data_IF_588617862967
#
_entry.id   IF_588617862967
#
_cell.length_a   1.000
_cell.length_b   1.000
_cell.length_c   1.000
_cell.angle_alpha   90.00
_cell.angle_beta   90.00
_cell.angle_gamma   90.00
#
_symmetry.space_group_name_H-M   'P 1'
#
loop_
_entity.id
_entity.type
_entity.pdbx_description
1 polymer ?
#
# COMPACT_ATOMS: atom_id res chain seq x y z
N UNK A 1 9.09 2.61 -10.43
CA UNK A 1 7.96 3.88 -9.71
C UNK A 1 8.83 4.68 -9.56
N UNK A 2 8.15 5.63 -9.42
CA UNK A 2 8.53 6.87 -8.98
C UNK A 2 8.55 6.87 -7.36
N UNK A 3 9.52 7.10 -6.91
CA UNK A 3 10.20 7.58 -5.51
C UNK A 3 10.11 8.88 -5.21
N UNK A 4 9.77 9.76 -4.24
CA UNK A 4 10.17 10.90 -3.54
C UNK A 4 11.82 10.60 -2.99
N UNK A 5 12.25 11.89 -2.46
CA UNK A 5 14.12 12.14 -2.28
C UNK A 5 14.36 11.35 -0.91
N UNK A 6 13.49 10.62 0.07
CA UNK A 6 13.51 10.34 0.73
C UNK A 6 12.87 8.48 0.37
N UNK A 7 12.71 8.26 -0.65
CA UNK A 7 12.24 6.87 -1.35
C UNK A 7 12.55 5.79 -0.49
N UNK A 8 11.56 5.00 -0.37
CA UNK A 8 11.14 4.05 -0.24
C UNK A 8 9.88 3.51 -1.01
N UNK A 9 10.49 2.61 -1.74
CA UNK A 9 9.32 2.35 -2.69
C UNK A 9 8.08 0.93 -1.44
N UNK A 10 7.11 1.49 -2.52
CA UNK A 10 5.85 0.69 -1.64
C UNK A 10 6.18 -0.87 -1.35
N UNK A 11 7.07 -1.55 -2.34
CA UNK A 11 7.19 -3.15 -2.65
C UNK A 11 8.32 -2.86 -1.43
N UNK A 12 9.26 -2.31 -0.99
CA UNK A 12 9.97 -2.41 -0.18
C UNK A 12 9.46 -2.55 1.07
N UNK A 13 8.36 -1.47 1.31
CA UNK A 13 7.62 -1.23 2.49
C UNK A 13 6.61 -2.65 2.91
N UNK A 14 6.28 -3.54 1.32
CA UNK A 14 5.44 -4.18 1.80
C UNK A 14 6.78 -5.31 2.70
N UNK A 15 7.91 -5.58 1.90
CA UNK A 15 8.57 -6.78 2.37
C UNK A 15 8.95 -6.79 4.35
N UNK A 16 9.25 -5.04 4.20
CA UNK A 16 9.57 -4.66 5.54
C UNK A 16 8.16 -5.40 6.89
N UNK A 17 7.05 -4.92 6.11
CA UNK A 17 5.75 -5.31 6.90
C UNK A 17 5.98 -6.79 7.15
N UNK A 18 6.43 -7.83 5.85
CA UNK A 18 6.44 -9.13 6.11
C UNK A 18 7.45 -9.66 7.00
N UNK A 19 8.45 -9.31 6.87
CA UNK A 19 9.58 -9.67 7.81
C UNK A 19 9.00 -8.78 9.53
N UNK A 20 8.20 -8.13 9.42
CA UNK A 20 8.09 -7.68 11.53
C UNK A 20 6.61 -8.97 11.01
N UNK A 21 6.62 -9.71 10.57
CA UNK A 21 5.45 -10.59 11.23
C UNK A 21 3.44 -10.76 10.78
N UNK A 22 3.59 -9.67 9.85
CA UNK A 22 2.48 -9.14 9.53
C UNK A 22 2.26 -10.01 8.23
N UNK A 23 1.21 -10.15 7.33
CA UNK A 23 0.55 -10.79 6.59
C UNK A 23 0.25 -9.46 5.47
N UNK A 24 0.71 -9.62 4.07
CA UNK A 24 0.63 -8.44 3.65
C UNK A 24 0.14 -8.98 1.93
N UNK A 25 -0.20 -8.36 1.27
CA UNK A 25 -0.57 -8.36 -0.71
C UNK A 25 0.02 -6.80 -0.93
N UNK A 26 0.70 -7.22 -1.98
CA UNK A 26 0.96 -5.68 -3.14
C UNK A 26 0.36 -5.85 -4.49
N UNK A 27 -0.40 -4.75 -4.11
CA UNK A 27 -1.09 -4.60 -5.39
C UNK A 27 -0.84 -3.39 -6.55
N UNK A 28 -0.43 -3.47 -7.77
CA UNK A 28 0.06 -2.27 -8.43
C UNK A 28 -0.74 -2.65 -10.38
N UNK A 29 -0.47 -2.04 -10.70
CA UNK A 29 -0.45 -1.55 -12.04
C UNK A 29 0.41 -1.80 -12.65
N UNK A 30 1.20 -2.33 -14.02
CA UNK A 30 1.89 -2.60 -14.02
C UNK A 30 2.93 -1.35 -14.62
N UNK A 31 4.15 -1.40 -14.14
CA UNK A 31 5.23 -0.41 -14.37
C UNK A 31 6.12 -1.10 -14.74
N UNK A 32 6.97 -0.27 -15.81
CA UNK A 32 7.82 -0.57 -17.10
C UNK A 32 9.09 0.06 -16.35
N UNK A 33 9.14 1.20 -15.47
CA UNK A 33 9.94 1.66 -15.19
C UNK A 33 10.44 1.04 -13.79
N UNK A 34 11.14 0.29 -13.29
CA UNK A 34 11.44 -0.34 -12.18
C UNK A 34 12.95 -0.10 -11.77
N UNK A 35 13.54 0.21 -11.10
CA UNK A 35 14.94 0.88 -11.04
C UNK A 35 15.51 -0.73 -10.09
N UNK A 36 16.88 -0.75 -10.57
CA UNK A 36 17.44 -1.67 -9.99
C UNK A 36 17.24 -1.95 -8.46
N UNK A 37 17.00 -1.17 -7.55
CA UNK A 37 17.07 -1.21 -5.56
C UNK A 37 15.40 -1.83 -5.93
N UNK A 38 14.33 -1.50 -6.18
CA UNK A 38 13.13 -1.77 -6.46
C UNK A 38 13.11 -3.14 -6.62
N UNK A 39 13.83 -3.52 -8.12
CA UNK A 39 14.11 -5.09 -8.60
C UNK A 39 14.36 -5.81 -7.33
N UNK A 40 15.41 -5.75 -6.79
CA UNK A 40 15.75 -6.20 -5.74
C UNK A 40 14.87 -6.61 -4.54
N UNK A 41 13.42 -5.42 -4.24
CA UNK A 41 12.62 -5.78 -3.56
C UNK A 41 11.90 -6.60 -3.69
N UNK A 42 11.87 -6.41 -5.00
CA UNK A 42 10.62 -7.56 -5.61
C UNK A 42 11.40 -8.88 -5.98
N UNK A 43 12.53 -8.97 -5.59
CA UNK A 43 12.62 -10.75 -5.79
C UNK A 43 12.76 -10.80 -4.47
N UNK A 44 13.14 -9.77 -2.99
CA UNK A 44 12.88 -10.42 -1.71
C UNK A 44 11.29 -10.81 -1.76
N UNK A 45 10.35 -10.32 -2.08
CA UNK A 45 9.75 -10.13 -2.18
C UNK A 45 9.00 -11.44 -2.41
N UNK A 46 9.30 -12.03 -3.53
CA UNK A 46 9.18 -13.47 -4.15
C UNK A 46 9.34 -14.63 -3.15
N UNK A 47 10.74 -14.14 -2.54
CA UNK A 47 11.53 -15.20 -2.15
C UNK A 47 10.69 -14.86 -0.15
N UNK A 48 10.18 -14.30 -0.07
CA UNK A 48 9.32 -14.31 1.35
C UNK A 48 7.59 -14.52 0.57
N UNK A 49 7.29 -14.80 -0.21
CA UNK A 49 6.28 -15.47 -1.02
C UNK A 49 4.82 -14.58 -0.73
N UNK A 50 4.88 -13.41 -0.84
CA UNK A 50 4.23 -12.26 -0.57
C UNK A 50 3.20 -12.07 -1.74
N UNK A 51 1.95 -12.46 -1.74
CA UNK A 51 1.49 -12.47 -2.92
C UNK A 51 1.08 -11.02 -3.52
N UNK A 52 1.21 -10.90 -4.75
CA UNK A 52 0.88 -9.67 -5.73
C UNK A 52 -0.04 -9.86 -6.60
N UNK A 53 -0.57 -8.79 -7.07
CA UNK A 53 -1.77 -8.79 -8.00
C UNK A 53 -1.63 -7.61 -8.70
N UNK A 54 -2.98 -7.50 -9.12
CA UNK A 54 -3.48 -6.13 -9.99
C UNK A 54 -3.92 -4.84 -8.51
N UNK A 55 -3.86 -3.61 -9.41
CA UNK A 55 -4.34 -2.54 -8.81
C UNK A 55 -5.68 -2.90 -8.39
N UNK A 56 -5.61 -2.15 -7.10
CA UNK A 56 -7.13 -2.64 -6.54
C UNK A 56 -7.92 -0.54 -7.07
N UNK A 57 -9.12 -1.52 -7.11
CA UNK A 57 -9.98 -0.37 -7.44
C UNK A 57 -10.18 0.34 -5.56
N UNK A 58 -11.05 1.90 -6.22
CA UNK A 58 -11.26 2.35 -4.78
C UNK A 58 -12.81 1.46 -4.24
N UNK A 59 -13.03 1.02 -4.91
CA UNK A 59 -13.80 0.24 -4.11
C UNK A 59 -13.46 -1.32 -3.21
N UNK A 60 -12.41 -1.63 -3.74
CA UNK A 60 -11.64 -2.87 -3.59
C UNK A 60 -10.93 -2.48 -2.43
N UNK A 61 -10.34 -1.21 -2.06
CA UNK A 61 -9.66 -0.95 -1.01
C UNK A 61 -11.09 -0.74 -0.43
N UNK A 62 -12.54 -0.17 -0.61
CA UNK A 62 -13.04 -0.13 0.33
C UNK A 62 -13.44 -0.86 1.43
N UNK A 63 -13.75 -2.25 0.64
CA UNK A 63 -13.93 -3.71 0.59
C UNK A 63 -12.94 -4.27 1.91
N UNK A 64 -11.61 -3.94 1.21
CA UNK A 64 -10.57 -4.28 2.48
C UNK A 64 -10.71 -4.19 3.29
N UNK A 65 -10.80 -2.49 3.75
CA UNK A 65 -11.04 -1.65 5.13
C UNK A 65 -11.42 -2.18 6.02
N UNK A 66 -13.45 -3.11 5.49
CA UNK A 66 -14.60 -2.77 5.80
C UNK A 66 -14.34 -4.33 6.28
N UNK A 67 -13.13 -5.29 5.92
CA UNK A 67 -13.09 -6.51 5.99
C UNK A 67 -12.13 -6.19 7.45
N UNK A 68 -11.64 -5.05 8.02
CA UNK A 68 -10.96 -5.09 9.02
C UNK A 68 -9.26 -5.23 8.83
N UNK A 69 -9.06 -5.01 7.45
CA UNK A 69 -7.48 -4.87 7.05
C UNK A 69 -7.13 -3.57 6.80
N UNK A 70 -6.16 -3.31 7.00
CA UNK A 70 -5.49 -2.24 6.86
C UNK A 70 -4.82 -1.72 5.68
N UNK A 71 -4.47 -0.65 5.27
CA UNK A 71 -4.42 -0.50 3.62
C UNK A 71 -2.97 1.07 3.37
N UNK A 72 -2.30 0.81 2.87
CA UNK A 72 -1.32 1.55 2.58
C UNK A 72 -1.31 1.93 1.32
N UNK A 73 -1.97 2.98 1.08
CA UNK A 73 -1.81 3.59 -0.45
C UNK A 73 -0.43 4.56 -1.01
N UNK A 74 -0.15 4.28 -2.16
CA UNK A 74 0.74 5.38 -2.83
C UNK A 74 -0.40 6.04 -3.99
N UNK A 75 0.08 7.95 -3.83
CA UNK A 75 -0.47 8.76 -4.37
C UNK A 75 0.17 9.71 -4.66
N UNK A 76 0.32 10.91 -5.53
CA UNK A 76 0.79 12.03 -6.15
C UNK A 76 -0.03 12.72 -5.00
N UNK A 77 0.84 13.50 -4.76
CA UNK A 77 0.53 14.61 -3.61
C UNK A 77 0.86 15.93 -4.68
N UNK A 78 -0.16 17.00 -4.23
CA UNK A 78 -0.34 18.28 -5.20
C UNK A 78 0.09 19.03 -5.50
N UNK A 79 1.88 18.54 -4.82
CA UNK A 79 3.01 19.37 -4.96
C UNK A 79 4.30 18.15 -6.00
N UNK A 80 3.63 17.16 -6.42
CA UNK A 80 4.23 16.24 -7.46
C UNK A 80 5.13 15.19 -6.70
N UNK A 81 4.78 15.04 -5.47
CA UNK A 81 5.55 13.92 -4.67
C UNK A 81 4.65 12.95 -4.64
N UNK A 82 5.63 12.13 -4.61
CA UNK A 82 4.82 10.82 -4.47
C UNK A 82 4.72 10.32 -2.96
N UNK A 83 3.78 10.12 -1.77
CA UNK A 83 3.43 10.12 -0.48
C UNK A 83 2.85 8.49 -0.34
N UNK A 84 3.04 7.81 0.52
CA UNK A 84 2.72 6.53 0.90
C UNK A 84 1.53 6.63 2.22
N UNK A 85 0.12 6.70 2.52
CA UNK A 85 -0.03 7.02 3.30
C UNK A 85 -1.50 5.57 3.69
N UNK A 86 -1.25 5.41 5.34
CA UNK A 86 -2.24 4.74 5.69
C UNK A 86 -3.61 5.50 5.87
N UNK A 87 -4.91 4.38 5.77
CA UNK A 87 -6.21 4.70 5.44
C UNK A 87 -6.69 4.28 6.91
N UNK A 88 -6.88 5.63 7.27
CA UNK A 88 -7.77 5.38 8.60
C UNK A 88 -9.19 5.21 8.50
N UNK A 89 -10.34 5.84 7.17
CA UNK A 89 -11.11 5.23 7.02
C UNK A 89 -11.65 5.77 5.20
N UNK A 90 -12.85 5.33 4.57
CA UNK A 90 -13.01 5.45 3.52
C UNK A 90 -14.75 5.09 3.36
N UNK A 91 -15.40 6.09 2.67
CA UNK A 91 -16.62 5.49 2.34
C UNK A 91 -16.45 5.72 0.48
N UNK A 92 -17.78 5.82 0.19
CA UNK A 92 -17.87 6.42 -1.09
C UNK A 92 -17.08 7.38 -1.66
N UNK A 93 -17.31 8.40 -0.96
CA UNK A 93 -16.98 9.87 -1.49
C UNK A 93 -15.94 10.50 -1.15
N UNK A 94 -15.30 9.70 0.21
CA UNK A 94 -14.02 10.84 0.54
C UNK A 94 -13.02 9.42 1.65
N UNK A 95 -11.91 9.53 1.30
CA UNK A 95 -10.79 9.26 2.18
C UNK A 95 -10.26 9.82 3.24
N UNK A 96 -9.99 9.28 4.08
CA UNK A 96 -9.05 10.32 5.02
C UNK A 96 -7.69 9.24 5.74
N UNK A 97 -6.94 9.63 6.02
CA UNK A 97 -5.56 9.11 6.14
C UNK A 97 -5.09 9.56 7.53
N UNK A 98 -4.37 8.64 8.24
CA UNK A 98 -3.78 8.59 9.61
C UNK A 98 -2.57 9.88 9.92
N UNK A 99 -2.22 10.51 8.74
CA UNK A 99 -1.21 11.17 8.78
C UNK A 99 -1.88 13.16 8.37
N UNK A 100 -3.08 12.62 7.96
CA UNK A 100 -3.79 14.10 7.59
C UNK A 100 -5.50 14.41 8.70
N UNK A 101 -5.06 15.59 8.52
CA UNK A 101 -6.43 16.09 9.29
C UNK A 101 -7.49 16.07 8.24
N UNK A 102 -7.44 16.38 7.23
CA UNK A 102 -8.57 16.87 6.17
C UNK A 102 -8.95 15.44 4.96
N UNK A 103 -10.02 14.97 5.07
CA UNK A 103 -10.16 13.73 4.33
C UNK A 103 -10.13 14.93 2.54
N UNK A 104 -9.80 13.65 1.86
CA UNK A 104 -9.35 13.77 0.49
C UNK A 104 -11.08 12.79 -0.40
N UNK A 105 -11.21 13.85 -1.57
CA UNK A 105 -12.65 13.46 -1.89
C UNK A 105 -11.71 11.77 -2.58
N UNK A 106 -12.69 11.08 -3.17
CA UNK A 106 -12.75 9.82 -3.77
C UNK A 106 -12.17 10.69 -5.28
N UNK A 107 -12.61 11.75 -5.66
CA UNK A 107 -12.16 11.80 -7.22
C UNK A 107 -10.97 11.98 -6.98
N UNK A 108 -10.53 12.66 -6.06
CA UNK A 108 -8.85 13.54 -6.00
C UNK A 108 -8.43 12.45 -5.71
N UNK A 109 -8.55 11.30 -4.97
CA UNK A 109 -7.57 10.83 -4.70
C UNK A 109 -7.48 9.08 -6.14
N UNK A 110 -8.37 9.38 -6.60
CA UNK A 110 -8.10 8.27 -7.77
C UNK A 110 -7.35 8.78 -8.67
N UNK A 111 -8.16 10.52 -8.84
CA UNK A 111 -6.80 11.05 -9.85
C UNK A 111 -5.49 11.01 -9.49
N UNK A 112 -4.92 11.35 -8.56
CA UNK A 112 -3.85 11.17 -8.03
C UNK A 112 -2.90 9.97 -8.01
N UNK A 113 -3.62 8.63 -7.91
CA UNK A 113 -3.46 7.41 -8.18
C UNK A 113 -2.29 7.07 -9.28
N UNK A 114 -3.40 7.76 -10.34
CA UNK A 114 -2.99 7.59 -11.68
C UNK A 114 -2.07 8.11 -12.33
N UNK A 115 -1.75 9.15 -11.24
CA UNK A 115 -0.16 10.00 -11.96
C UNK A 115 1.08 9.26 -12.26
N UNK A 116 1.88 9.74 -13.50
CA UNK A 116 3.03 8.76 -14.17
C UNK A 116 3.93 8.50 -12.85
N UNK A 117 3.98 7.10 -12.95
CA UNK A 117 5.11 6.27 -11.54
C UNK A 117 4.46 5.78 -10.20
N UNK A 118 2.91 6.15 -10.35
CA UNK A 118 2.31 5.79 -9.25
C UNK A 118 2.38 4.42 -9.08
N UNK A 119 1.57 3.84 -10.59
CA UNK A 119 0.93 3.13 -10.50
C UNK A 119 0.12 2.40 -9.49
N UNK A 120 -0.79 3.60 -9.17
CA UNK A 120 -2.19 2.86 -8.02
C UNK A 120 -1.72 1.91 -7.47
N UNK A 121 -0.08 1.99 -6.42
CA UNK A 121 0.05 0.64 -5.62
C UNK A 121 -0.51 0.49 -4.39
N UNK A 122 -0.23 -0.30 -4.00
CA UNK A 122 -0.92 -0.62 -2.44
C UNK A 122 -0.51 -1.66 -1.84
N UNK A 123 -0.69 -1.60 -0.43
CA UNK A 123 0.05 -3.14 0.23
C UNK A 123 -1.61 -3.11 1.01
N UNK A 124 -2.10 -3.90 1.10
CA UNK A 124 -3.07 -4.38 2.00
C UNK A 124 -2.16 -5.40 2.88
N UNK A 125 -2.73 -5.07 4.14
CA UNK A 125 -2.04 -5.52 5.67
C UNK A 125 -3.31 -6.31 6.24
N UNK A 126 -3.22 -7.70 6.67
CA UNK A 126 -4.05 -8.75 7.42
C UNK A 126 -3.28 -8.56 8.90
N UNK A 127 -3.84 -9.35 9.49
CA UNK A 127 -3.48 -9.84 10.99
C UNK A 127 -1.87 -9.78 11.10
N UNK A 128 -1.12 -9.31 12.14
CA UNK A 128 0.47 -9.90 12.63
C UNK A 128 -0.18 -11.32 12.36
N UNK A 129 0.95 -12.01 12.37
CA UNK A 129 0.99 -13.41 12.15
C UNK A 129 1.84 -13.61 13.63
N UNK A 130 0.92 -13.67 14.77
CA UNK A 130 1.38 -14.11 15.91
C UNK A 130 0.40 -15.29 16.65
N UNK A 131 0.26 -16.32 15.77
CA UNK A 131 -0.26 -17.59 16.18
C UNK A 131 0.36 -17.90 17.48
N UNK A 132 1.93 -18.15 17.07
CA UNK A 132 2.35 -18.48 18.08
C UNK A 132 2.84 -18.06 19.79
N UNK A 133 2.47 -16.64 19.36
CA UNK A 133 2.11 -15.92 21.06
C UNK A 133 0.81 -15.70 20.99
N UNK A 134 -0.17 -15.78 20.64
CA UNK A 134 -1.27 -15.46 20.60
C UNK A 134 -2.18 -17.18 21.16
N UNK A 135 -2.08 -17.73 21.22
CA UNK A 135 -2.52 -19.07 21.35
C UNK A 135 -1.84 -19.28 22.40
N UNK A 136 -0.27 -18.87 22.62
CA UNK A 136 -0.46 -19.03 24.28
C UNK A 136 -0.61 -18.58 25.27
N UNK A 137 -0.98 -16.98 25.18
CA UNK A 137 -1.52 -15.92 26.04
C UNK A 137 -2.82 -16.79 26.57
N UNK A 138 -3.75 -17.70 25.74
CA UNK A 138 -4.81 -17.77 25.53
C UNK A 138 -4.94 -19.33 26.71
#
# INVERSE_FOLDING_TARGET
>A
CRYDDEGTYTIALAVALKKLGFEVSFHSDHDPNISPSERMSYKEAKILKIPTGPALSYQDIQTETQNGKMVIVYYDTLEGVGNQSLIYSIDQNEICFFDSFEPMSAAVFENQRKAEGICRQAVVIGDRNLNIHSTKLN
#
